data_IF_014182019573
#
_entry.id   IF_014182019573
#
_cell.length_a   1.000
_cell.length_b   1.000
_cell.length_c   1.000
_cell.angle_alpha   90.00
_cell.angle_beta   90.00
_cell.angle_gamma   90.00
#
_symmetry.space_group_name_H-M   'P 1'
#
loop_
_entity.id
_entity.type
_entity.pdbx_description
1 polymer ?
#
# COMPACT_ATOMS: atom_id res chain seq x y z
N UNK A 1 9.74 -12.85 41.53
CA UNK A 1 8.79 -11.97 40.90
C UNK A 1 9.14 -10.64 40.02
N UNK A 2 10.68 -10.40 40.07
CA UNK A 2 11.44 -9.75 38.91
C UNK A 2 11.15 -9.83 36.91
N UNK A 3 11.31 -11.52 36.77
CA UNK A 3 11.42 -12.16 35.77
C UNK A 3 10.43 -12.13 35.14
N UNK A 4 8.81 -12.08 35.61
CA UNK A 4 7.91 -12.75 35.01
C UNK A 4 6.96 -11.35 34.72
N UNK A 5 7.52 -10.47 35.03
CA UNK A 5 7.54 -8.52 34.22
C UNK A 5 8.12 -8.33 32.91
N UNK A 6 8.85 -9.44 32.71
CA UNK A 6 9.86 -8.82 31.62
C UNK A 6 9.14 -9.86 30.07
N UNK A 7 8.82 -11.15 29.82
CA UNK A 7 8.26 -11.32 29.34
C UNK A 7 6.66 -11.18 29.08
N UNK A 8 6.16 -10.28 29.66
CA UNK A 8 5.06 -9.86 29.65
C UNK A 8 5.14 -8.34 28.41
N UNK A 9 6.25 -7.83 28.57
CA UNK A 9 6.51 -6.40 28.24
C UNK A 9 7.08 -6.84 26.65
N UNK A 10 7.97 -8.06 26.21
CA UNK A 10 8.35 -8.74 24.92
C UNK A 10 7.33 -9.01 23.99
N UNK A 11 5.85 -9.69 24.81
CA UNK A 11 4.63 -10.23 23.87
C UNK A 11 3.89 -8.44 23.52
N UNK A 12 3.94 -7.48 24.01
CA UNK A 12 3.71 -6.42 23.66
C UNK A 12 3.65 -5.94 22.21
N UNK A 13 5.59 -5.71 22.43
CA UNK A 13 5.84 -5.21 21.24
C UNK A 13 6.20 -6.29 19.62
N UNK A 14 5.76 -7.37 20.19
CA UNK A 14 5.73 -8.12 18.50
C UNK A 14 4.41 -8.08 17.99
N UNK A 15 3.69 -7.48 18.91
CA UNK A 15 1.75 -7.57 17.81
C UNK A 15 1.66 -5.90 17.65
N UNK A 16 2.38 -4.73 17.14
CA UNK A 16 2.86 -3.54 16.88
C UNK A 16 3.14 -3.25 15.31
N UNK A 17 3.78 -4.11 14.97
CA UNK A 17 4.25 -4.43 13.59
C UNK A 17 3.66 -4.88 12.66
N UNK A 18 2.12 -5.34 12.26
CA UNK A 18 1.51 -5.49 11.41
C UNK A 18 0.11 -4.62 11.70
N UNK A 19 0.30 -3.59 11.91
CA UNK A 19 -0.91 -2.60 11.86
C UNK A 19 -1.55 -2.63 10.55
N UNK A 20 -2.78 -3.66 10.54
CA UNK A 20 -3.81 -3.95 9.44
C UNK A 20 -4.80 -3.55 10.51
N UNK A 21 -6.02 -3.31 10.16
CA UNK A 21 -7.44 -2.67 10.41
C UNK A 21 -7.85 -4.45 10.89
N UNK A 22 -8.22 -4.72 11.85
CA UNK A 22 -8.97 -6.31 12.60
C UNK A 22 -9.90 -6.67 11.14
N UNK A 23 -9.79 -7.77 10.84
CA UNK A 23 -10.57 -8.32 9.96
C UNK A 23 -12.31 -8.07 10.24
N UNK A 24 -12.59 -7.43 8.97
CA UNK A 24 -14.52 -7.37 9.11
C UNK A 24 -14.89 -8.19 10.11
N UNK A 25 -16.09 -8.69 10.54
CA UNK A 25 -16.63 -9.81 11.67
C UNK A 25 -17.28 -9.93 10.19
N UNK A 26 -16.58 -11.66 10.46
CA UNK A 26 -17.51 -12.70 9.43
C UNK A 26 -15.99 -13.13 8.45
N UNK A 27 -14.83 -12.40 8.03
CA UNK A 27 -14.03 -12.55 7.15
C UNK A 27 -12.81 -13.24 7.94
N UNK A 28 -12.35 -13.78 7.14
CA UNK A 28 -10.95 -15.07 7.58
C UNK A 28 -9.82 -14.49 7.06
N UNK A 29 -8.41 -13.75 7.03
CA UNK A 29 -7.60 -13.88 6.26
C UNK A 29 -6.90 -15.22 5.73
N UNK A 30 -7.22 -15.05 4.06
CA UNK A 30 -6.42 -16.09 3.29
C UNK A 30 -4.56 -15.62 3.52
N UNK A 31 -4.38 -14.71 3.39
CA UNK A 31 -2.86 -13.58 2.89
C UNK A 31 -2.93 -13.01 2.45
N UNK A 32 -1.46 -12.83 2.11
CA UNK A 32 -0.63 -11.67 1.00
C UNK A 32 -1.11 -11.96 -0.73
N UNK A 33 -1.85 -11.28 -1.24
CA UNK A 33 -2.02 -11.13 -2.18
C UNK A 33 -0.44 -11.25 -3.46
N UNK A 34 -0.08 -12.25 -3.73
CA UNK A 34 1.28 -11.32 -4.83
C UNK A 34 0.81 -10.27 -5.73
N UNK A 35 1.92 -9.77 -5.42
CA UNK A 35 1.70 -8.33 -6.89
C UNK A 35 2.90 -8.48 -7.67
N UNK A 36 3.02 -8.82 -8.62
CA UNK A 36 4.31 -8.47 -9.44
C UNK A 36 4.36 -7.17 -9.75
N UNK A 37 5.68 -6.62 -10.30
CA UNK A 37 5.88 -5.26 -10.70
C UNK A 37 5.11 -4.89 -12.04
N UNK A 38 4.72 -6.06 -12.88
CA UNK A 38 4.38 -5.35 -14.01
C UNK A 38 2.63 -5.35 -14.03
N UNK A 39 2.12 -5.70 -12.93
CA UNK A 39 0.47 -5.67 -12.13
C UNK A 39 0.48 -4.03 -12.03
N UNK A 40 1.68 -3.38 -11.58
CA UNK A 40 1.94 -2.21 -10.72
C UNK A 40 1.77 -0.86 -12.01
N UNK A 41 1.52 0.18 -11.65
CA UNK A 41 1.89 1.34 -12.61
C UNK A 41 1.62 2.86 -11.83
N UNK A 42 2.70 3.71 -11.59
CA UNK A 42 3.13 4.29 -11.00
C UNK A 42 2.88 5.94 -11.58
N UNK A 43 1.95 6.98 -11.14
CA UNK A 43 2.46 8.48 -12.13
C UNK A 43 2.43 9.12 -10.44
N UNK A 44 3.13 10.11 -10.91
CA UNK A 44 2.82 11.98 -10.06
C UNK A 44 2.11 12.86 -10.80
N UNK A 45 1.16 13.58 -10.41
CA UNK A 45 -0.19 14.48 -10.71
C UNK A 45 0.44 15.86 -9.98
N UNK A 46 0.08 17.09 -10.74
CA UNK A 46 0.05 18.23 -9.55
C UNK A 46 -1.00 18.22 -9.25
N UNK A 47 -2.09 18.70 -7.86
CA UNK A 47 -2.83 18.95 -7.65
C UNK A 47 -3.72 19.65 -8.95
N UNK A 48 -3.35 20.62 -9.38
CA UNK A 48 -4.45 21.23 -10.42
C UNK A 48 -4.51 20.06 -11.44
N UNK A 49 -3.54 19.28 -11.94
CA UNK A 49 -3.60 18.21 -12.92
C UNK A 49 -2.67 18.73 -14.22
N UNK A 50 -2.20 19.66 -14.13
CA UNK A 50 -1.41 20.69 -15.34
C UNK A 50 -0.25 19.67 -15.29
N UNK A 51 0.70 19.13 -14.44
CA UNK A 51 1.48 18.39 -14.76
C UNK A 51 1.59 16.76 -14.31
N UNK A 52 1.83 16.39 -15.52
CA UNK A 52 1.45 14.48 -15.04
C UNK A 52 3.10 14.21 -15.49
N UNK A 53 3.34 13.36 -14.51
CA UNK A 53 5.10 12.87 -14.77
C UNK A 53 4.80 11.04 -14.64
N UNK A 54 5.49 10.52 -15.91
CA UNK A 54 5.96 8.76 -15.78
C UNK A 54 6.55 8.74 -14.73
N UNK A 55 6.65 7.78 -13.81
CA UNK A 55 7.36 6.67 -13.11
C UNK A 55 7.92 5.21 -13.59
N UNK A 56 9.41 5.41 -13.52
CA UNK A 56 9.59 4.22 -13.30
C UNK A 56 9.76 3.47 -11.70
N UNK A 57 9.76 2.37 -11.63
CA UNK A 57 9.63 1.44 -10.12
C UNK A 57 10.33 0.49 -10.09
N UNK A 58 10.09 0.27 -9.46
CA UNK A 58 11.70 -1.21 -8.96
C UNK A 58 10.46 -1.99 -7.65
N UNK A 59 10.67 -3.62 -7.80
CA UNK A 59 10.25 -4.50 -6.15
C UNK A 59 11.41 -4.10 -5.71
N UNK A 60 11.61 -3.05 -4.52
CA UNK A 60 13.67 -3.00 -4.08
C UNK A 60 13.83 -4.39 -3.26
N UNK A 61 12.53 -4.23 -2.25
CA UNK A 61 12.36 -5.63 -1.12
C UNK A 61 10.98 -6.16 -1.29
N UNK A 62 10.84 -7.32 -1.73
CA UNK A 62 9.59 -8.21 -1.96
C UNK A 62 9.03 -8.83 -0.38
N UNK A 63 10.41 -8.68 0.35
CA UNK A 63 10.13 -9.01 1.70
C UNK A 63 9.23 -7.82 2.99
N UNK A 64 9.50 -6.80 2.07
CA UNK A 64 8.96 -5.61 3.05
C UNK A 64 7.80 -4.86 2.27
N UNK A 65 7.28 -5.34 1.12
CA UNK A 65 6.53 -4.87 0.17
C UNK A 65 7.15 -3.53 -0.14
N UNK A 66 7.73 -2.83 -0.49
CA UNK A 66 8.80 -2.12 -0.57
C UNK A 66 9.07 -1.51 -2.14
N UNK A 67 8.58 -0.50 -2.73
CA UNK A 67 9.23 -0.12 -4.04
C UNK A 67 9.63 1.04 -4.19
N UNK A 68 10.82 1.26 -5.12
CA UNK A 68 11.14 2.97 -5.13
C UNK A 68 10.69 3.11 -6.71
N UNK A 69 10.40 4.23 -6.21
CA UNK A 69 9.45 4.95 -7.02
C UNK A 69 9.98 6.45 -7.57
N UNK A 70 10.55 6.81 -9.04
CA UNK A 70 11.21 7.49 -9.53
C UNK A 70 10.45 8.26 -10.55
N UNK A 71 9.80 9.34 -10.91
CA UNK A 71 9.02 10.13 -11.56
C UNK A 71 10.17 11.36 -11.94
N UNK A 72 9.45 11.98 -13.23
CA UNK A 72 9.81 12.88 -13.94
C UNK A 72 11.18 13.21 -14.27
N UNK A 73 12.02 11.71 -14.53
CA UNK A 73 13.84 11.75 -14.51
C UNK A 73 13.76 12.65 -16.13
N UNK A 74 12.98 12.41 -17.78
CA UNK A 74 12.90 12.97 -18.42
C UNK A 74 12.30 14.79 -18.49
N UNK A 75 11.78 14.90 -17.48
CA UNK A 75 11.41 16.27 -17.59
C UNK A 75 11.84 17.01 -16.63
N UNK A 76 13.56 16.80 -16.19
CA UNK A 76 14.12 17.84 -15.16
C UNK A 76 13.50 18.03 -13.63
N UNK A 77 12.45 17.11 -13.17
CA UNK A 77 11.82 17.58 -12.51
C UNK A 77 11.58 15.81 -11.44
N UNK A 78 12.86 15.85 -11.12
CA UNK A 78 13.23 14.24 -10.29
C UNK A 78 12.34 14.60 -8.70
N UNK A 79 11.30 13.43 -8.69
CA UNK A 79 10.70 12.88 -7.72
C UNK A 79 11.12 11.68 -7.35
N UNK A 80 11.52 11.35 -5.78
CA UNK A 80 11.61 10.04 -5.66
C UNK A 80 11.03 9.94 -4.45
N UNK A 81 10.15 8.59 -4.49
CA UNK A 81 9.17 7.59 -3.36
C UNK A 81 10.07 6.66 -3.28
N UNK A 82 9.62 6.03 -1.74
CA UNK A 82 9.46 4.73 -0.94
C UNK A 82 8.85 4.37 -1.12
N UNK A 83 7.51 3.71 -1.53
CA UNK A 83 6.14 3.25 -1.60
C UNK A 83 6.20 1.65 -0.49
N UNK A 84 5.66 1.71 -0.45
CA UNK A 84 4.76 0.37 0.25
C UNK A 84 3.65 -0.21 0.35
N UNK A 85 3.03 -1.24 -0.38
CA UNK A 85 2.20 -1.27 -1.63
C UNK A 85 1.68 -2.99 -1.19
N UNK A 86 0.67 -3.21 -0.23
CA UNK A 86 1.00 -4.64 0.76
C UNK A 86 -1.17 -4.83 -0.43
N UNK A 87 -1.12 -5.48 -0.46
CA UNK A 87 -2.66 -6.54 -0.72
C UNK A 87 -3.08 -7.62 0.05
N UNK A 88 -3.87 -7.53 1.05
CA UNK A 88 -4.16 -8.48 1.64
C UNK A 88 -5.54 -9.18 1.55
N UNK A 89 -5.75 -10.46 1.17
CA UNK A 89 -7.02 -11.18 0.51
C UNK A 89 -8.11 -11.65 2.21
N UNK A 90 -8.82 -11.53 2.00
CA UNK A 90 -9.44 -12.11 3.23
C UNK A 90 -11.22 -12.98 2.48
N UNK A 91 -11.74 -13.81 3.04
CA UNK A 91 -12.79 -14.63 2.80
C UNK A 91 -13.74 -14.80 3.84
N UNK A 92 -15.07 -14.85 3.43
CA UNK A 92 -16.32 -15.04 4.22
C UNK A 92 -17.17 -16.20 3.84
N UNK A 93 -16.26 -17.24 3.75
CA UNK A 93 -16.94 -18.72 3.88
C UNK A 93 -18.56 -19.06 3.72
N UNK A 94 -19.17 -18.45 5.12
CA UNK A 94 -20.15 -18.87 5.13
C UNK A 94 -21.47 -17.81 4.22
N UNK A 95 -21.22 -16.77 3.50
CA UNK A 95 -21.32 -15.96 2.58
C UNK A 95 -21.32 -16.04 1.25
N UNK A 96 -20.36 -16.67 1.48
CA UNK A 96 -19.38 -17.03 -0.08
C UNK A 96 -18.52 -15.64 -0.52
N UNK A 97 -18.17 -14.66 -0.02
CA UNK A 97 -17.55 -13.06 -0.55
C UNK A 97 -16.22 -13.28 -0.39
N UNK A 98 -15.66 -12.37 -0.90
CA UNK A 98 -14.18 -11.98 -0.91
C UNK A 98 -13.83 -11.08 -0.35
N UNK A 99 -12.94 -9.90 0.11
CA UNK A 99 -12.33 -8.94 0.32
C UNK A 99 -11.32 -8.64 0.48
N UNK A 100 -10.38 -7.45 0.26
CA UNK A 100 -9.47 -7.10 -0.24
C UNK A 100 -9.23 -6.00 1.28
N UNK A 101 -8.09 -5.75 1.47
CA UNK A 101 -7.31 -4.70 2.36
C UNK A 101 -5.92 -4.66 1.74
N UNK A 102 -6.29 -3.29 1.27
CA UNK A 102 -4.98 -2.44 0.57
C UNK A 102 -4.38 -1.56 2.08
N UNK A 103 -3.06 -2.08 1.74
CA UNK A 103 -2.19 -0.66 2.20
C UNK A 103 -1.47 0.25 1.41
N UNK A 104 -1.63 1.54 1.24
CA UNK A 104 -0.51 1.86 0.06
C UNK A 104 -0.33 3.59 1.06
N UNK A 105 0.96 3.13 1.32
CA UNK A 105 2.13 4.03 2.25
C UNK A 105 3.01 4.60 0.86
N UNK A 106 3.16 6.05 1.26
CA UNK A 106 4.26 6.70 0.65
C UNK A 106 5.60 7.51 1.33
N UNK A 107 6.73 7.13 1.10
CA UNK A 107 7.61 8.30 2.07
C UNK A 107 8.24 9.42 0.60
N UNK A 108 7.87 10.05 1.02
CA UNK A 108 8.94 11.66 0.08
C UNK A 108 10.71 10.87 0.86
N UNK A 109 11.16 11.12 -0.39
CA UNK A 109 12.37 10.60 -0.23
C UNK A 109 13.58 12.33 -0.66
N UNK A 110 12.74 12.89 -0.92
CA UNK A 110 13.44 14.60 -1.67
C UNK A 110 13.51 15.46 -0.62
N UNK A 111 12.69 15.02 0.37
CA UNK A 111 12.52 16.30 1.77
C UNK A 111 13.12 15.68 3.24
N UNK A 112 13.84 16.28 3.99
CA UNK A 112 14.08 16.29 5.31
C UNK A 112 13.45 17.07 6.53
N UNK A 113 13.06 16.46 7.33
CA UNK A 113 12.59 15.34 7.61
C UNK A 113 11.80 14.77 6.59
N UNK A 114 11.89 13.55 6.46
CA UNK A 114 10.96 12.60 5.58
C UNK A 114 9.18 12.78 5.89
N UNK A 115 8.64 13.04 4.76
CA UNK A 115 7.00 12.83 4.94
C UNK A 115 6.74 11.63 4.92
N UNK A 116 5.61 11.16 4.78
CA UNK A 116 4.99 10.17 4.86
C UNK A 116 2.98 10.41 4.80
N UNK A 117 2.86 9.83 3.43
CA UNK A 117 1.44 9.67 3.51
C UNK A 117 0.97 8.43 3.27
N UNK A 118 -0.31 8.07 4.06
CA UNK A 118 -0.80 6.32 3.56
C UNK A 118 -1.90 6.58 3.86
N UNK A 119 -3.10 5.18 3.36
CA UNK A 119 -4.32 5.59 3.37
C UNK A 119 -4.78 3.48 3.37
N UNK A 120 -5.03 3.62 4.10
CA UNK A 120 -5.55 1.85 4.41
C UNK A 120 -7.03 1.76 3.77
N UNK A 121 -7.94 0.60 2.58
CA UNK A 121 -8.90 0.42 2.11
C UNK A 121 -9.09 -0.64 2.35
N UNK A 122 -10.38 -1.18 2.27
CA UNK A 122 -11.14 -2.20 2.26
C UNK A 122 -12.10 -2.32 1.32
N UNK A 123 -12.25 -3.82 0.27
CA UNK A 123 -13.18 -4.06 -1.07
C UNK A 123 -13.92 -4.90 0.09
N UNK A 124 -14.91 -4.97 -0.68
CA UNK A 124 -16.05 -6.36 -0.13
C UNK A 124 -16.45 -6.31 -1.52
N UNK A 125 -16.33 -7.31 -2.10
CA UNK A 125 -17.19 -7.75 -3.45
C UNK A 125 -18.42 -8.88 -2.98
N UNK A 126 -19.58 -8.29 -3.87
CA UNK A 126 -21.05 -8.76 -3.38
C UNK A 126 -20.78 -9.79 -4.56
N UNK A 127 -21.33 -11.08 -4.42
CA UNK A 127 -21.22 -12.20 -5.47
C UNK A 127 -20.04 -13.55 -5.55
N UNK A 128 -19.81 -14.18 -6.26
CA UNK A 128 -18.82 -15.02 -6.88
C UNK A 128 -17.80 -14.70 -7.59
N UNK A 129 -18.04 -13.66 -8.26
CA UNK A 129 -16.78 -12.78 -8.90
C UNK A 129 -16.37 -11.91 -8.33
N UNK A 130 -15.11 -11.85 -7.74
CA UNK A 130 -14.31 -11.71 -7.06
C UNK A 130 -12.52 -11.06 -7.30
N UNK A 131 -12.52 -11.32 -8.56
CA UNK A 131 -11.24 -10.83 -9.23
C UNK A 131 -11.05 -9.44 -9.25
N UNK A 132 -9.75 -8.90 -8.69
CA UNK A 132 -9.77 -7.20 -9.17
C UNK A 132 -9.28 -7.16 -11.18
N UNK A 133 -10.08 -6.69 -11.61
CA UNK A 133 -9.56 -6.33 -12.40
C UNK A 133 -8.71 -5.16 -12.73
N UNK A 134 -9.18 -3.74 -12.17
CA UNK A 134 -8.58 -3.06 -12.13
C UNK A 134 -8.97 -2.00 -10.38
N UNK A 135 -7.93 -1.43 -10.17
CA UNK A 135 -7.52 -0.82 -9.17
C UNK A 135 -6.92 0.88 -9.33
N UNK A 136 -7.36 2.56 -8.49
CA UNK A 136 -6.37 3.60 -8.82
C UNK A 136 -6.53 3.69 -7.45
N UNK A 137 -5.60 3.94 -6.94
CA UNK A 137 -5.14 4.83 -5.49
C UNK A 137 -4.61 5.92 -5.60
N UNK A 138 -4.78 6.92 -4.79
CA UNK A 138 -4.05 8.20 -5.15
C UNK A 138 -3.38 8.64 -3.55
N UNK A 139 -2.26 9.23 -3.31
CA UNK A 139 -2.15 9.90 -2.00
C UNK A 139 -1.86 11.10 -2.16
N UNK A 140 -2.35 12.03 -1.92
CA UNK A 140 -1.24 13.33 -1.76
C UNK A 140 0.14 13.15 -1.01
N UNK A 141 0.71 13.81 -1.33
CA UNK A 141 2.41 13.80 -1.41
C UNK A 141 3.27 15.13 -1.59
N UNK A 142 3.62 15.51 -0.79
CA UNK A 142 4.76 17.21 -1.08
C UNK A 142 3.66 18.20 -0.57
N UNK A 143 2.78 17.63 0.54
CA UNK A 143 2.11 19.20 1.85
C UNK A 143 0.55 18.42 0.71
N UNK A 144 0.37 17.91 -0.30
CA UNK A 144 -1.15 17.96 -1.00
C UNK A 144 -0.71 19.00 -2.48
N UNK A 145 0.59 19.63 -2.48
CA UNK A 145 1.09 20.12 -4.34
C UNK A 145 1.02 18.96 -5.52
N UNK A 146 1.01 17.92 -5.23
CA UNK A 146 0.57 16.53 -6.10
C UNK A 146 0.38 15.51 -5.26
N UNK A 147 -0.20 14.50 -6.24
CA UNK A 147 -0.78 13.14 -6.11
C UNK A 147 -0.11 12.34 -6.98
N UNK A 148 0.58 11.09 -5.52
CA UNK A 148 1.06 9.65 -5.96
C UNK A 148 0.28 8.71 -6.69
N UNK A 149 -0.12 8.57 -7.55
CA UNK A 149 -1.00 7.48 -8.00
C UNK A 149 -0.43 6.03 -8.32
N UNK A 150 -0.65 5.13 -7.77
CA UNK A 150 -0.96 3.65 -8.14
C UNK A 150 -2.23 2.88 -8.60
N UNK A 151 -1.57 2.66 -9.63
CA UNK A 151 -2.74 1.27 -10.70
C UNK A 151 -2.24 0.09 -10.38
N UNK A 152 -3.31 -0.74 -9.98
CA UNK A 152 -3.09 -2.24 -9.95
C UNK A 152 -4.10 -3.01 -11.07
N UNK A 153 -2.72 -3.70 -11.83
CA UNK A 153 -4.18 -4.45 -12.90
C UNK A 153 -3.51 -5.83 -12.99
N UNK A 154 -3.80 -6.48 -11.96
CA UNK A 154 -3.57 -8.53 -12.24
C UNK A 154 -3.36 -8.59 -13.44
N UNK A 155 -2.69 -9.18 -14.13
CA UNK A 155 -2.98 -9.89 -15.17
C UNK A 155 -3.19 -11.61 -14.90
#
# INVERSE_FOLDING_TARGET
MKTLKLLFAVSILFASSLSFAAPRPGFTSVGIKEVKEDDVTFRWMSNDGEIILKCAHVYDRPDAWDWDVVCGKKEGMLKIYRVHFLVHQYVNKKQDKKAYEILYWVIDRNFEPRKFSSVSQWLQFNGTESTIDFLNFSVGVENDYGLLELELKPR
#
